data_IF_195039355412
#
_entry.id   IF_195039355412
#
_cell.length_a   1.000
_cell.length_b   1.000
_cell.length_c   1.000
_cell.angle_alpha   90.00
_cell.angle_beta   90.00
_cell.angle_gamma   90.00
#
_symmetry.space_group_name_H-M   'P 1'
#
loop_
_entity.id
_entity.type
_entity.pdbx_description
1 polymer ?
#
# COMPACT_ATOMS: atom_id res chain seq x y z
N UNK A 1 20.42 -5.86 16.33
CA UNK A 1 20.79 -5.29 17.71
C UNK A 1 19.61 -6.33 18.84
N UNK A 2 18.51 -6.09 18.04
CA UNK A 2 16.50 -6.09 18.78
C UNK A 2 17.18 -7.36 19.03
N UNK A 3 17.47 -8.62 18.43
CA UNK A 3 16.83 -9.83 18.16
C UNK A 3 17.52 -10.84 19.64
N UNK A 4 18.39 -10.12 20.89
CA UNK A 4 18.94 -10.41 22.02
C UNK A 4 18.06 -10.45 23.35
N UNK A 5 17.24 -9.76 23.21
CA UNK A 5 16.32 -9.53 24.44
C UNK A 5 14.49 -10.09 24.15
N UNK A 6 14.25 -10.32 23.46
CA UNK A 6 12.68 -10.17 23.52
C UNK A 6 12.71 -11.98 22.63
N UNK A 7 11.97 -12.48 23.30
CA UNK A 7 11.31 -14.08 22.96
C UNK A 7 10.24 -13.70 21.16
N UNK A 8 10.77 -13.67 20.25
CA UNK A 8 9.75 -13.40 19.48
C UNK A 8 8.60 -14.77 19.12
N UNK A 9 8.76 -15.71 19.92
CA UNK A 9 7.92 -16.56 19.84
C UNK A 9 6.51 -16.49 20.85
N UNK A 10 6.81 -15.88 22.16
CA UNK A 10 6.18 -15.22 22.70
C UNK A 10 5.50 -14.04 22.65
N UNK A 11 4.01 -13.79 22.65
CA UNK A 11 2.89 -12.73 22.35
C UNK A 11 2.60 -11.49 23.11
N UNK A 12 3.14 -12.13 24.39
CA UNK A 12 3.09 -10.77 25.30
C UNK A 12 4.47 -10.56 25.16
N UNK A 13 5.97 -10.97 24.99
CA UNK A 13 6.96 -10.12 24.81
C UNK A 13 6.80 -8.68 23.50
N UNK A 14 6.02 -9.12 22.95
CA UNK A 14 5.96 -8.99 21.43
C UNK A 14 4.89 -7.74 21.56
N UNK A 15 3.76 -7.85 22.38
CA UNK A 15 2.91 -6.47 22.97
C UNK A 15 3.81 -5.49 23.98
N UNK A 16 4.14 -6.63 24.89
CA UNK A 16 5.00 -5.25 25.72
C UNK A 16 6.53 -4.31 25.10
N UNK A 17 6.92 -5.33 23.25
CA UNK A 17 7.81 -4.56 23.08
C UNK A 17 7.04 -3.18 22.04
N UNK A 18 6.10 -3.60 21.47
CA UNK A 18 5.35 -2.31 20.89
C UNK A 18 4.61 -1.31 21.59
N UNK A 19 4.26 -1.84 22.93
CA UNK A 19 4.18 -0.68 23.90
C UNK A 19 5.02 0.61 24.42
N UNK A 20 6.26 -0.34 24.23
CA UNK A 20 7.75 0.55 24.49
C UNK A 20 8.18 1.56 23.35
N UNK A 21 7.82 0.74 21.96
CA UNK A 21 7.72 1.55 20.70
C UNK A 21 7.00 2.80 20.66
N UNK A 22 5.49 2.21 21.33
CA UNK A 22 4.77 4.17 21.43
C UNK A 22 5.15 4.77 21.91
N UNK A 23 5.52 4.51 23.46
CA UNK A 23 6.13 5.19 24.33
C UNK A 23 7.31 5.91 24.23
N UNK A 24 7.78 5.48 22.87
CA UNK A 24 9.22 5.89 22.56
C UNK A 24 10.76 5.96 23.19
N UNK A 25 10.68 4.48 23.85
CA UNK A 25 11.47 4.00 24.53
C UNK A 25 12.46 3.00 23.73
N UNK A 26 12.25 2.87 22.65
CA UNK A 26 12.93 2.41 21.44
C UNK A 26 13.83 2.92 20.88
N UNK A 27 14.18 2.39 19.59
CA UNK A 27 15.78 2.33 19.08
C UNK A 27 15.79 4.10 18.43
N UNK A 28 13.97 4.88 17.74
CA UNK A 28 14.37 5.79 17.40
C UNK A 28 13.67 7.24 18.00
N UNK A 29 12.93 6.48 19.18
CA UNK A 29 12.27 7.51 20.05
C UNK A 29 11.12 8.01 19.20
N UNK A 30 10.55 7.74 17.96
CA UNK A 30 9.53 8.24 17.38
C UNK A 30 8.17 8.15 17.71
N UNK A 31 8.01 6.67 18.72
CA UNK A 31 6.54 6.09 18.80
C UNK A 31 5.74 5.60 17.38
N UNK A 32 6.19 5.39 16.61
CA UNK A 32 5.94 4.47 15.52
C UNK A 32 6.21 2.94 15.05
N UNK A 33 5.00 2.66 15.10
CA UNK A 33 5.33 0.99 14.51
C UNK A 33 5.23 1.05 12.94
N UNK A 34 6.18 1.01 12.47
CA UNK A 34 6.44 0.78 10.85
C UNK A 34 5.61 0.38 10.36
N UNK A 35 5.16 0.79 8.72
CA UNK A 35 4.41 -0.70 8.08
C UNK A 35 2.55 -0.68 8.55
N UNK A 36 2.42 0.00 9.82
CA UNK A 36 0.82 -0.10 10.38
C UNK A 36 0.36 1.25 10.37
N UNK A 37 -0.97 1.18 9.99
CA UNK A 37 -1.59 2.67 9.98
C UNK A 37 -1.40 3.13 8.14
N UNK A 38 -2.87 3.76 7.40
CA UNK A 38 -2.64 4.01 6.27
C UNK A 38 -3.78 5.68 6.51
N UNK A 39 -3.46 6.54 4.97
CA UNK A 39 -4.49 7.70 5.39
C UNK A 39 -6.09 7.54 4.96
N UNK A 40 -6.29 6.24 3.75
CA UNK A 40 -7.40 5.73 3.36
C UNK A 40 -7.69 4.38 3.90
N UNK A 41 -6.57 3.37 3.85
CA UNK A 41 -7.18 2.23 4.44
C UNK A 41 -7.30 2.05 6.26
N UNK A 42 -8.21 1.73 6.42
CA UNK A 42 -8.34 1.48 8.38
C UNK A 42 -8.73 0.28 8.22
N UNK A 43 -9.19 -0.37 7.88
CA UNK A 43 -9.79 -2.04 8.17
C UNK A 43 -8.84 -3.08 7.43
N UNK A 44 -8.32 -2.73 5.90
CA UNK A 44 -7.24 -3.60 5.56
C UNK A 44 -6.63 -2.60 4.15
N UNK A 45 -5.31 -3.48 3.84
CA UNK A 45 -4.99 -2.65 2.57
C UNK A 45 -5.12 -4.34 1.57
N UNK A 46 -5.64 -3.59 0.37
CA UNK A 46 -5.87 -4.66 -0.33
C UNK A 46 -4.56 -4.99 -1.24
N UNK A 47 -3.79 -4.09 -0.63
CA UNK A 47 -2.27 -4.55 -1.70
C UNK A 47 -1.28 -5.22 -0.91
N UNK A 48 -1.60 -4.65 0.45
CA UNK A 48 -0.64 -5.98 1.55
C UNK A 48 -1.60 -7.05 1.56
N UNK A 49 -2.44 -7.33 1.64
CA UNK A 49 -3.02 -9.00 1.54
C UNK A 49 -2.37 -9.49 0.17
N UNK A 50 -2.13 -8.93 -1.02
CA UNK A 50 -2.42 -9.86 -2.13
C UNK A 50 -0.39 -10.21 -2.00
N UNK A 51 0.34 -8.96 -1.60
CA UNK A 51 1.56 -9.38 -1.39
C UNK A 51 1.69 -10.34 0.43
N UNK A 52 1.43 -10.37 1.25
CA UNK A 52 1.65 -11.18 2.13
C UNK A 52 1.52 -12.51 1.37
N UNK A 53 0.51 -12.74 0.63
CA UNK A 53 0.31 -14.05 -0.16
C UNK A 53 1.72 -14.40 -1.05
N UNK A 54 2.53 -13.75 -1.62
CA UNK A 54 3.48 -13.72 -2.30
C UNK A 54 4.89 -13.43 -1.30
N UNK A 55 5.00 -12.86 -0.44
CA UNK A 55 6.15 -12.95 0.59
C UNK A 55 6.00 -14.53 1.50
N UNK A 56 4.56 -15.18 1.82
CA UNK A 56 4.95 -16.46 2.19
C UNK A 56 5.29 -17.59 1.80
N UNK A 57 4.92 -17.55 0.64
CA UNK A 57 5.57 -18.23 -1.00
C UNK A 57 7.02 -18.08 -0.44
N UNK A 58 7.47 -16.67 -0.66
CA UNK A 58 9.06 -16.80 -0.66
C UNK A 58 9.97 -16.93 0.36
N UNK A 59 9.15 -16.61 1.38
CA UNK A 59 9.94 -16.99 2.75
C UNK A 59 10.05 -18.53 3.28
N UNK A 60 8.97 -19.69 2.57
CA UNK A 60 9.22 -20.73 2.38
C UNK A 60 10.14 -21.31 1.70
N UNK A 61 10.14 -20.83 0.03
CA UNK A 61 11.72 -21.09 -0.18
C UNK A 61 12.48 -20.55 0.51
N UNK A 62 13.05 -19.37 0.50
CA UNK A 62 14.03 -18.64 0.89
C UNK A 62 14.62 -19.20 2.31
N UNK A 63 14.22 -19.88 3.36
CA UNK A 63 14.25 -20.67 4.31
C UNK A 63 13.97 -19.20 5.56
N UNK A 64 13.00 -18.22 4.86
CA UNK A 64 12.58 -17.47 5.96
C UNK A 64 11.39 -17.16 6.72
N UNK A 65 11.05 -18.86 7.17
CA UNK A 65 9.33 -18.93 7.45
C UNK A 65 9.08 -18.14 9.20
N UNK A 66 9.98 -18.73 10.13
CA UNK A 66 10.40 -17.89 11.21
C UNK A 66 9.78 -16.78 11.15
N UNK A 67 10.92 -16.04 10.24
CA UNK A 67 10.87 -14.15 10.38
C UNK A 67 9.02 -13.78 9.65
N UNK A 68 8.55 -14.91 8.63
CA UNK A 68 7.30 -14.35 8.00
C UNK A 68 6.09 -14.96 9.09
N UNK A 69 6.43 -15.81 10.18
CA UNK A 69 5.24 -15.78 11.08
C UNK A 69 5.68 -14.54 12.29
N UNK A 70 6.94 -13.72 13.00
CA UNK A 70 7.05 -12.63 13.63
C UNK A 70 5.86 -11.71 12.74
N UNK A 71 5.95 -11.64 11.12
CA UNK A 71 5.13 -10.77 10.73
C UNK A 71 3.97 -11.05 10.64
N UNK A 72 3.52 -12.16 10.94
CA UNK A 72 2.16 -12.40 11.16
C UNK A 72 1.97 -11.87 12.59
N UNK A 73 2.26 -12.75 13.46
CA UNK A 73 2.41 -11.80 15.11
C UNK A 73 2.33 -10.05 14.96
N UNK A 74 2.79 -9.90 14.65
CA UNK A 74 3.05 -8.32 15.16
C UNK A 74 1.95 -7.70 14.50
N UNK A 75 1.65 -8.05 12.79
CA UNK A 75 0.07 -7.51 12.13
C UNK A 75 -1.14 -8.11 12.62
N UNK A 76 -1.19 -9.14 13.42
CA UNK A 76 -2.28 -9.13 14.41
C UNK A 76 -2.23 -8.05 15.57
N UNK A 77 -0.86 -7.82 16.81
CA UNK A 77 -0.80 -7.47 17.70
C UNK A 77 -0.84 -6.07 17.83
N UNK A 78 -0.27 -5.56 16.80
CA UNK A 78 0.39 -4.13 17.04
C UNK A 78 -1.05 -3.24 16.40
N UNK A 79 -1.76 -3.52 15.43
CA UNK A 79 -3.23 -2.67 15.61
C UNK A 79 -3.82 -2.64 16.64
N UNK A 80 -4.45 -3.48 17.22
CA UNK A 80 -5.18 -3.65 18.81
C UNK A 80 -4.44 -2.45 19.75
N UNK A 81 -2.94 -2.74 19.71
CA UNK A 81 -2.29 -1.77 21.06
C UNK A 81 -2.46 -0.51 20.29
N UNK A 82 -2.06 -0.42 19.13
CA UNK A 82 -2.02 0.85 18.50
C UNK A 82 -3.37 1.68 18.78
N UNK A 83 -4.81 1.18 18.07
CA UNK A 83 -5.92 1.61 17.81
C UNK A 83 -6.56 2.10 19.67
N UNK A 84 -6.16 1.29 20.81
CA UNK A 84 -6.50 1.38 22.10
C UNK A 84 -5.71 2.47 23.11
N UNK A 85 -4.14 2.46 22.47
CA UNK A 85 -3.09 3.57 23.08
C UNK A 85 -3.71 4.98 21.92
N UNK A 86 -4.17 5.48 21.08
CA UNK A 86 -4.23 6.63 20.40
C UNK A 86 -5.71 6.75 20.47
N UNK A 87 -6.04 5.66 20.78
CA UNK A 87 -8.12 5.99 20.98
C UNK A 87 -8.34 6.45 19.47
N UNK A 88 -7.96 5.23 18.47
CA UNK A 88 -8.15 5.00 16.68
C UNK A 88 -9.39 4.11 16.99
N UNK A 89 -10.59 4.81 16.37
CA UNK A 89 -11.79 4.03 16.33
C UNK A 89 -12.00 3.71 15.53
N UNK A 90 -11.71 3.72 13.94
CA UNK A 90 -11.85 3.42 12.52
C UNK A 90 -11.14 2.27 12.56
N UNK A 91 -10.39 1.75 12.96
CA UNK A 91 -9.17 0.83 12.71
C UNK A 91 -7.81 1.16 12.49
N UNK A 92 -7.33 0.37 12.87
CA UNK A 92 -5.72 0.41 12.66
C UNK A 92 -5.48 -1.33 11.26
N UNK A 93 -4.11 -1.37 10.28
CA UNK A 93 -3.92 -2.09 9.53
C UNK A 93 -2.71 -2.14 8.89
N UNK A 94 -2.30 -3.07 9.16
CA UNK A 94 -0.79 -3.51 8.11
C UNK A 94 -0.67 -2.61 6.36
N UNK A 95 -0.04 -1.46 6.42
CA UNK A 95 -0.21 -1.53 4.90
C UNK A 95 0.95 -1.99 3.99
N UNK A 96 0.84 -1.52 3.03
CA UNK A 96 1.66 -2.38 2.03
C UNK A 96 3.17 -2.40 1.86
N UNK A 97 4.24 -1.06 3.08
CA UNK A 97 5.51 -1.28 3.44
C UNK A 97 5.69 -1.92 4.37
N UNK A 98 4.80 -2.92 5.04
CA UNK A 98 5.08 -4.02 6.19
C UNK A 98 5.72 -5.01 5.52
N UNK A 99 4.84 -5.57 4.51
CA UNK A 99 5.76 -6.81 3.67
C UNK A 99 6.91 -6.28 2.37
N UNK A 100 6.39 -5.32 1.94
CA UNK A 100 7.15 -5.07 1.40
C UNK A 100 9.10 -4.82 1.32
N UNK A 101 9.24 -4.29 2.39
CA UNK A 101 11.05 -4.71 3.03
C UNK A 101 10.91 -5.66 3.06
N UNK A 102 9.84 -6.55 4.00
CA UNK A 102 10.38 -7.81 3.91
C UNK A 102 10.74 -8.97 3.04
N UNK A 103 9.92 -8.79 1.54
CA UNK A 103 10.23 -9.04 0.13
C UNK A 103 11.17 -8.83 -0.58
N UNK A 104 11.31 -7.36 0.02
CA UNK A 104 12.76 -7.11 -0.73
C UNK A 104 13.97 -7.43 -0.34
N UNK A 105 14.24 -7.88 1.24
CA UNK A 105 15.51 -8.15 2.15
C UNK A 105 15.21 -9.76 1.34
N UNK A 106 14.55 -10.64 1.01
CA UNK A 106 14.62 -11.92 1.03
C UNK A 106 15.29 -12.02 -0.98
N UNK A 107 14.78 -11.13 -1.59
CA UNK A 107 15.49 -11.07 -3.00
C UNK A 107 16.77 -10.16 -2.97
N UNK A 108 17.65 -10.05 -1.25
CA UNK A 108 18.71 -9.16 -1.59
C UNK A 108 19.19 -7.86 -2.06
N UNK A 109 17.71 -7.15 -2.33
CA UNK A 109 17.52 -5.96 -2.52
C UNK A 109 18.06 -4.66 -1.36
N UNK A 110 19.49 -4.50 -1.74
CA UNK A 110 19.90 -2.73 -0.79
C UNK A 110 18.61 -2.07 -0.34
N UNK A 111 18.78 -1.67 0.69
CA UNK A 111 17.82 -0.95 1.51
C UNK A 111 17.82 0.29 1.15
N UNK A 112 18.46 0.66 0.43
CA UNK A 112 18.92 1.96 -0.21
C UNK A 112 17.81 2.21 -1.49
N UNK A 113 18.12 1.23 -1.91
CA UNK A 113 16.67 0.97 -3.29
C UNK A 113 15.20 1.05 -3.24
N UNK A 114 14.74 0.53 -1.46
CA UNK A 114 13.48 0.49 -1.52
C UNK A 114 12.76 1.64 -1.99
N UNK A 115 13.18 3.01 -1.53
CA UNK A 115 12.36 4.14 -2.11
C UNK A 115 12.72 4.26 -3.75
N UNK A 116 13.57 3.97 -4.15
CA UNK A 116 14.11 4.42 -6.05
C UNK A 116 12.74 3.55 -6.39
N UNK A 117 12.66 1.84 -6.10
CA UNK A 117 11.76 1.19 -6.44
C UNK A 117 10.52 1.41 -6.51
N UNK A 118 10.02 1.90 -5.43
CA UNK A 118 8.56 2.61 -5.05
C UNK A 118 7.98 3.25 -6.14
N UNK A 119 9.29 4.77 -6.00
CA UNK A 119 9.18 5.41 -6.96
C UNK A 119 9.41 5.13 -8.56
N UNK A 120 10.12 3.97 -8.82
CA UNK A 120 9.93 3.85 -10.37
C UNK A 120 8.47 2.87 -11.25
N UNK A 121 7.61 2.41 -9.85
CA UNK A 121 6.56 1.78 -9.86
C UNK A 121 5.34 2.79 -10.39
N UNK A 122 5.95 4.25 -9.82
CA UNK A 122 4.86 5.34 -9.67
C UNK A 122 5.04 6.22 -10.97
N UNK A 123 6.67 6.50 -11.70
CA UNK A 123 6.71 7.15 -12.68
C UNK A 123 5.51 7.69 -13.71
N UNK A 124 4.89 6.31 -13.96
CA UNK A 124 4.27 6.35 -15.48
C UNK A 124 3.03 7.25 -14.52
N UNK A 125 2.35 6.83 -13.47
CA UNK A 125 1.31 7.41 -13.04
C UNK A 125 1.69 8.84 -12.83
N UNK A 126 2.42 9.44 -12.38
CA UNK A 126 3.12 10.46 -11.77
C UNK A 126 3.08 11.57 -13.76
N UNK A 127 3.58 10.65 -14.39
CA UNK A 127 3.80 11.80 -15.66
C UNK A 127 2.61 11.66 -16.32
N UNK A 128 1.32 10.27 -16.23
CA UNK A 128 0.51 10.87 -17.00
C UNK A 128 -0.27 12.04 -15.85
N UNK A 129 -0.35 12.10 -14.46
CA UNK A 129 -0.82 13.32 -14.03
C UNK A 129 -0.35 14.65 -14.27
N UNK A 130 0.91 14.59 -14.79
CA UNK A 130 1.36 15.93 -14.99
C UNK A 130 1.25 16.41 -16.43
N UNK A 131 1.31 15.44 -17.23
CA UNK A 131 0.71 15.62 -18.63
C UNK A 131 -0.95 16.39 -18.50
N UNK A 132 -1.70 15.77 -17.81
CA UNK A 132 -3.09 16.26 -17.59
C UNK A 132 -3.19 17.65 -16.82
N UNK A 133 -2.26 17.64 -15.92
CA UNK A 133 -1.82 19.05 -15.27
C UNK A 133 -1.88 20.45 -16.36
N UNK A 134 -0.89 19.84 -17.43
CA UNK A 134 0.07 20.83 -18.14
C UNK A 134 -1.32 21.51 -19.49
N UNK A 135 -1.89 20.17 -19.58
CA UNK A 135 -2.71 20.07 -20.29
C UNK A 135 -4.55 21.13 -19.88
N UNK A 136 -4.48 20.75 -19.05
CA UNK A 136 -5.88 21.59 -18.39
C UNK A 136 -5.65 22.65 -18.06
N UNK A 137 -4.49 23.37 -17.51
CA UNK A 137 -3.95 24.53 -16.96
C UNK A 137 -4.66 24.94 -15.70
N UNK A 138 -4.90 23.40 -15.21
CA UNK A 138 -5.81 23.98 -13.76
C UNK A 138 -4.80 24.48 -12.60
N UNK A 139 -5.40 24.77 -11.28
CA UNK A 139 -4.69 24.84 -10.32
C UNK A 139 -4.39 23.46 -9.59
N UNK A 140 -3.43 24.02 -8.52
CA UNK A 140 -3.18 22.52 -7.90
C UNK A 140 -4.40 21.80 -7.20
N UNK A 141 -4.82 20.86 -7.42
CA UNK A 141 -6.12 19.89 -6.98
C UNK A 141 -5.72 19.16 -6.03
N UNK A 142 -6.08 19.51 -4.69
CA UNK A 142 -6.24 18.27 -3.30
C UNK A 142 -7.10 17.23 -3.85
N UNK A 143 -6.78 15.94 -3.70
CA UNK A 143 -8.07 15.21 -3.66
C UNK A 143 -8.46 14.55 -3.02
N UNK A 144 -9.66 15.20 -2.73
CA UNK A 144 -10.90 15.02 -1.23
C UNK A 144 -12.01 15.20 -2.33
N UNK A 145 -11.95 15.41 -3.89
CA UNK A 145 -13.68 15.01 -4.29
C UNK A 145 -13.85 13.88 -4.52
N UNK A 146 -15.15 13.60 -4.56
CA UNK A 146 -15.74 12.53 -5.06
C UNK A 146 -15.83 12.45 -6.63
N UNK A 147 -15.83 11.24 -7.25
CA UNK A 147 -15.65 11.08 -8.43
C UNK A 147 -17.30 11.10 -8.88
N UNK A 148 -17.33 12.28 -10.13
CA UNK A 148 -18.62 12.35 -10.72
C UNK A 148 -18.65 11.47 -12.03
N UNK A 149 -17.70 10.81 -12.30
CA UNK A 149 -17.76 9.79 -13.37
C UNK A 149 -18.52 8.71 -13.28
N UNK A 150 -19.11 8.25 -13.84
CA UNK A 150 -19.52 6.45 -14.01
C UNK A 150 -18.95 6.00 -13.76
N UNK A 151 -19.27 4.47 -12.87
CA UNK A 151 -18.34 3.60 -12.93
C UNK A 151 -18.17 3.01 -14.32
N UNK A 152 -16.72 2.76 -14.81
CA UNK A 152 -16.46 1.79 -15.78
C UNK A 152 -16.22 0.37 -15.74
N UNK A 153 -16.73 -0.53 -16.10
CA UNK A 153 -15.96 -1.88 -16.05
C UNK A 153 -15.16 -2.12 -16.93
N UNK A 154 -14.33 -2.53 -16.12
CA UNK A 154 -12.54 -2.39 -16.34
C UNK A 154 -12.80 -3.28 -17.62
N UNK A 155 -11.73 -2.98 -18.67
CA UNK A 155 -11.76 -3.46 -20.00
C UNK A 155 -10.10 -4.20 -19.97
N UNK A 156 -9.41 -5.57 -19.89
CA UNK A 156 -8.70 -6.09 -20.22
C UNK A 156 -7.93 -5.25 -21.32
N UNK A 157 -6.44 -5.41 -21.13
CA UNK A 157 -5.81 -4.86 -22.48
C UNK A 157 -5.99 -5.24 -23.79
N UNK A 158 -6.04 -6.98 -24.01
CA UNK A 158 -6.41 -7.03 -25.36
C UNK A 158 -7.12 -6.77 -25.74
N UNK A 159 -8.06 -6.23 -24.70
CA UNK A 159 -9.68 -6.14 -25.59
C UNK A 159 -10.48 -4.85 -25.69
N UNK A 160 -8.82 -3.83 -25.82
CA UNK A 160 -9.14 -2.81 -25.79
C UNK A 160 -9.17 -1.60 -27.13
N UNK A 161 -9.89 -1.07 -27.73
CA UNK A 161 -9.94 -0.70 -28.86
C UNK A 161 -9.08 0.79 -28.64
N UNK A 162 -7.93 0.54 -29.90
CA UNK A 162 -7.13 1.82 -29.67
C UNK A 162 -8.20 3.01 -29.70
N UNK A 163 -7.79 4.26 -29.42
CA UNK A 163 -8.06 5.25 -29.43
C UNK A 163 -7.46 5.90 -31.08
N UNK A 164 -8.60 6.03 -31.53
CA UNK A 164 -7.75 6.86 -32.85
C UNK A 164 -7.52 8.02 -32.59
N UNK A 165 -6.08 8.76 -32.22
CA UNK A 165 -6.24 10.46 -32.18
C UNK A 165 -6.35 10.74 -33.61
N UNK A 166 -6.94 12.30 -33.65
CA UNK A 166 -7.41 12.69 -34.96
C UNK A 166 -5.82 13.60 -35.22
N UNK A 167 -5.22 13.73 -36.54
CA UNK A 167 -4.05 14.20 -36.94
C UNK A 167 -3.82 15.41 -36.26
N UNK A 168 -5.24 16.39 -35.79
CA UNK A 168 -4.51 17.24 -35.59
C UNK A 168 -3.90 17.80 -33.93
N UNK A 169 -3.70 16.45 -33.30
CA UNK A 169 -3.08 16.73 -32.09
C UNK A 169 -4.15 16.93 -30.97
N UNK A 170 -5.80 17.29 -31.24
CA UNK A 170 -6.26 17.15 -29.85
C UNK A 170 -6.45 16.00 -29.72
N UNK A 171 -6.17 15.95 -28.00
CA UNK A 171 -6.81 14.75 -27.27
C UNK A 171 -8.43 14.63 -27.26
N UNK A 172 -8.84 13.93 -27.73
CA UNK A 172 -10.28 13.42 -27.84
C UNK A 172 -10.70 12.50 -26.90
N UNK A 173 -11.30 12.98 -25.68
CA UNK A 173 -11.85 11.97 -24.56
C UNK A 173 -13.35 11.89 -24.99
N UNK A 174 -13.72 10.66 -25.86
CA UNK A 174 -15.11 10.38 -26.23
C UNK A 174 -15.78 10.48 -25.02
N UNK A 175 -16.69 11.15 -25.31
CA UNK A 175 -18.31 11.18 -24.24
C UNK A 175 -18.85 9.48 -23.76
N UNK A 176 -18.53 9.36 -22.95
CA UNK A 176 -19.08 8.07 -22.25
C UNK A 176 -20.47 7.53 -22.85
N UNK A 177 -19.92 6.01 -23.56
CA UNK A 177 -21.28 5.70 -24.39
C UNK A 177 -21.99 5.24 -23.47
N UNK A 178 -23.65 6.03 -23.36
CA UNK A 178 -24.36 5.49 -22.70
C UNK A 178 -25.36 4.22 -23.26
N UNK A 179 -24.80 3.00 -22.64
CA UNK A 179 -25.59 1.93 -23.29
C UNK A 179 -27.01 2.23 -22.69
N UNK A 180 -28.25 2.55 -23.32
CA UNK A 180 -29.38 2.13 -23.71
C UNK A 180 -29.66 0.58 -23.37
N UNK A 181 -29.65 1.04 -22.05
CA UNK A 181 -30.83 -0.70 -21.47
C UNK A 181 -32.40 -0.62 -21.87
N UNK A 182 -32.29 -1.07 -22.91
CA UNK A 182 -33.68 -1.51 -24.19
C UNK A 182 -33.71 -2.59 -22.76
N UNK A 183 -35.10 -2.88 -21.96
CA UNK A 183 -34.79 -4.06 -20.90
C UNK A 183 -35.88 -4.53 -21.99
N UNK A 184 -36.18 -6.16 -22.02
CA UNK A 184 -37.22 -7.15 -22.24
C UNK A 184 -37.10 -7.90 -20.99
#
# INVERSE_FOLDING_TARGET
MYKRQTDWSDEEQIADYVHKLLDKETFDKRGLVYGMGHPVYSVSDPRTLVLRGFAKQLAEEKGFAEVFELHERVERIAPLIISAKRRIYKGVSANVDFYSGFVYRMLDIPPELYTPLFAISRIVGWTAHRLEELTSGSKLIRPAYKSVAEPHRYVPLADRVPLEIPDDGTCFIPPAQTHSDTGD
#
